data_IF_369648611764
#
_entry.id   IF_369648611764
#
_cell.length_a   1.000
_cell.length_b   1.000
_cell.length_c   1.000
_cell.angle_alpha   90.00
_cell.angle_beta   90.00
_cell.angle_gamma   90.00
#
_symmetry.space_group_name_H-M   'P 1'
#
loop_
_entity.id
_entity.type
_entity.pdbx_description
1 polymer ?
#
# COMPACT_ATOMS: atom_id res chain seq x y z
N UNK A 1 -0.02 1.64 6.73
CA UNK A 1 1.19 1.85 6.09
C UNK A 1 1.80 2.88 6.54
N UNK A 2 2.71 2.68 7.33
CA UNK A 2 4.08 3.35 7.65
C UNK A 2 5.05 3.44 6.53
N UNK A 3 5.22 4.53 6.66
CA UNK A 3 6.18 4.88 4.98
C UNK A 3 7.23 6.17 5.46
N UNK A 4 8.37 5.43 6.28
CA UNK A 4 9.58 6.54 5.96
C UNK A 4 10.28 6.13 4.75
N UNK A 5 10.46 7.43 4.29
CA UNK A 5 11.39 7.56 3.24
C UNK A 5 12.73 7.95 3.34
N UNK A 6 13.37 7.21 2.57
CA UNK A 6 15.08 7.24 1.97
C UNK A 6 16.03 6.75 3.06
N UNK A 7 16.77 5.95 2.99
CA UNK A 7 18.94 5.95 3.14
C UNK A 7 19.40 6.72 2.19
N UNK A 8 19.80 8.10 2.31
CA UNK A 8 20.56 8.47 1.28
C UNK A 8 21.96 8.41 1.40
N UNK A 9 22.68 8.03 0.65
CA UNK A 9 24.32 7.92 0.40
C UNK A 9 24.84 9.02 -0.28
N UNK A 10 25.51 9.74 0.73
CA UNK A 10 26.51 10.95 0.54
C UNK A 10 27.89 10.52 0.45
N UNK A 11 28.77 11.06 -0.34
CA UNK A 11 30.13 10.60 -0.67
C UNK A 11 30.86 11.11 0.27
N UNK A 12 31.52 10.21 1.15
CA UNK A 12 33.13 10.17 1.45
C UNK A 12 33.59 9.36 1.38
N UNK A 13 35.14 9.76 1.18
CA UNK A 13 36.29 9.67 0.74
C UNK A 13 36.49 8.83 2.15
N UNK A 14 36.66 7.45 1.97
CA UNK A 14 36.36 6.45 2.73
C UNK A 14 35.40 6.01 3.62
N UNK A 15 35.05 5.04 3.30
CA UNK A 15 34.87 3.42 4.23
C UNK A 15 33.33 3.37 5.29
N UNK A 16 33.04 4.41 4.96
CA UNK A 16 31.47 4.45 6.19
C UNK A 16 30.29 4.87 5.34
N UNK A 17 29.76 4.09 5.13
CA UNK A 17 28.14 4.66 4.71
C UNK A 17 27.61 5.59 5.81
N UNK A 18 27.67 6.83 5.53
CA UNK A 18 27.03 7.81 6.56
C UNK A 18 25.57 7.67 6.14
N UNK A 19 24.51 7.22 7.01
CA UNK A 19 23.13 7.39 6.96
C UNK A 19 22.67 8.86 6.52
N UNK A 20 22.31 9.13 5.63
CA UNK A 20 21.85 10.28 4.90
C UNK A 20 20.60 10.55 5.37
N UNK A 21 19.86 11.77 5.54
CA UNK A 21 18.99 12.53 5.91
C UNK A 21 17.85 11.98 5.71
N UNK A 22 16.89 11.03 5.73
CA UNK A 22 15.21 10.70 5.61
C UNK A 22 14.39 11.56 6.15
N UNK A 23 13.05 11.68 4.97
CA UNK A 23 12.10 12.24 5.05
C UNK A 23 11.18 11.31 5.04
N UNK A 24 9.83 11.41 6.00
CA UNK A 24 8.31 10.99 5.68
C UNK A 24 7.84 11.64 4.53
N UNK A 25 7.35 10.42 3.89
CA UNK A 25 6.08 10.91 3.32
C UNK A 25 4.52 10.46 3.84
N UNK A 26 4.69 10.24 5.11
CA UNK A 26 3.37 10.27 5.79
C UNK A 26 2.95 12.09 5.42
N UNK A 27 1.66 12.11 6.02
CA UNK A 27 0.65 13.07 5.46
C UNK A 27 -0.44 13.03 4.85
N UNK A 28 -0.71 13.41 4.36
CA UNK A 28 -2.01 13.91 3.38
C UNK A 28 -2.11 13.30 1.73
N UNK A 29 -2.54 12.08 1.58
CA UNK A 29 -2.81 11.73 0.09
C UNK A 29 -3.65 11.62 -0.27
N UNK A 30 -4.01 11.46 -1.63
CA UNK A 30 -5.15 11.26 -2.62
C UNK A 30 -5.25 9.36 -2.33
N UNK A 31 -6.78 9.26 -2.08
CA UNK A 31 -7.07 7.76 -2.38
C UNK A 31 -8.46 7.41 -3.81
N UNK A 32 -8.51 6.49 -4.83
CA UNK A 32 -9.07 6.52 -5.71
C UNK A 32 -9.66 5.02 -5.79
N UNK A 33 -10.90 4.77 -6.20
CA UNK A 33 -11.71 3.81 -6.11
C UNK A 33 -11.82 3.45 -7.75
N UNK A 34 -11.71 1.86 -8.18
CA UNK A 34 -11.34 1.39 -9.16
C UNK A 34 -11.56 1.71 -10.42
N UNK A 35 -13.22 1.86 -10.46
CA UNK A 35 -13.50 2.64 -11.56
C UNK A 35 -13.27 4.56 -11.61
N UNK A 36 -12.86 5.06 -10.65
CA UNK A 36 -12.66 6.67 -10.65
C UNK A 36 -13.98 7.43 -9.95
N UNK A 37 -14.69 6.64 -9.65
CA UNK A 37 -16.10 6.87 -9.30
C UNK A 37 -15.93 8.01 -7.93
N UNK A 38 -15.19 7.31 -6.63
CA UNK A 38 -14.94 7.76 -5.53
C UNK A 38 -13.66 8.23 -5.73
N UNK A 39 -12.92 9.91 -5.39
CA UNK A 39 -12.02 10.19 -5.13
C UNK A 39 -11.66 11.22 -4.04
N UNK A 40 -11.48 10.91 -3.22
CA UNK A 40 -10.88 11.46 -1.90
C UNK A 40 -9.45 11.96 -1.28
N UNK A 41 -9.46 13.16 -0.14
CA UNK A 41 -8.34 13.08 1.04
C UNK A 41 -7.95 11.79 1.65
N UNK A 42 -7.00 11.02 1.63
CA UNK A 42 -6.52 10.30 2.91
C UNK A 42 -5.36 10.03 3.57
N UNK A 43 -5.42 9.87 4.82
CA UNK A 43 -4.15 10.20 5.68
C UNK A 43 -3.02 9.12 5.57
N UNK A 44 -1.77 8.61 5.22
CA UNK A 44 -1.07 8.03 5.25
C UNK A 44 0.15 8.32 6.72
N UNK A 45 0.18 7.61 7.74
CA UNK A 45 -1.00 5.85 7.56
C UNK A 45 -2.40 5.83 7.79
N UNK A 46 -3.18 4.97 7.13
CA UNK A 46 -4.36 4.87 7.13
C UNK A 46 -5.19 3.89 5.89
N UNK A 47 -6.22 4.06 6.15
CA UNK A 47 -6.74 2.75 5.63
C UNK A 47 -7.92 3.48 4.55
N UNK A 48 -8.30 2.78 3.76
CA UNK A 48 -9.62 3.07 3.11
C UNK A 48 -10.80 3.12 4.00
N UNK A 49 -11.25 2.57 4.71
CA UNK A 49 -12.50 2.52 5.22
C UNK A 49 -12.45 4.12 6.17
N UNK A 50 -11.17 3.83 6.55
CA UNK A 50 -10.94 5.46 7.78
C UNK A 50 -10.91 6.00 6.90
N UNK A 51 -10.81 6.47 5.68
CA UNK A 51 -10.48 8.03 4.94
C UNK A 51 -12.19 8.00 4.58
N UNK A 52 -12.77 7.10 3.85
CA UNK A 52 -13.89 7.07 3.80
C UNK A 52 -14.84 7.16 4.95
N UNK A 53 -14.89 7.12 6.02
CA UNK A 53 -15.83 7.43 7.40
C UNK A 53 -14.93 8.83 7.70
N UNK A 54 -13.71 9.00 7.34
CA UNK A 54 -13.53 10.88 8.19
C UNK A 54 -14.17 12.07 7.17
N UNK A 55 -14.44 11.30 5.86
CA UNK A 55 -15.03 12.21 5.04
C UNK A 55 -16.81 11.62 5.12
N UNK A 56 -17.13 11.04 5.82
CA UNK A 56 -18.51 10.64 6.22
C UNK A 56 -19.19 10.35 4.60
N UNK A 57 -18.56 9.61 4.10
CA UNK A 57 -19.09 8.66 2.99
C UNK A 57 -19.58 7.37 3.18
N UNK A 58 -19.06 7.15 3.99
CA UNK A 58 -20.15 5.57 5.29
C UNK A 58 -20.05 6.28 6.65
N UNK A 59 -20.96 5.67 6.91
CA UNK A 59 -21.25 5.25 8.10
C UNK A 59 -20.05 4.68 9.10
N UNK A 60 -20.18 4.69 9.96
CA UNK A 60 -18.81 3.80 11.33
C UNK A 60 -19.15 2.44 11.09
N UNK A 61 -18.13 1.60 10.17
CA UNK A 61 -17.40 0.34 9.77
C UNK A 61 -18.29 -0.73 10.67
N UNK A 62 -18.46 -0.45 12.26
CA UNK A 62 -18.78 -1.52 13.06
C UNK A 62 -20.22 -0.87 13.68
N UNK A 63 -21.46 -0.30 12.53
CA UNK A 63 -22.60 0.36 12.79
C UNK A 63 -23.11 -1.05 12.41
N UNK A 64 -23.35 -1.89 13.36
CA UNK A 64 -25.10 -2.56 12.98
C UNK A 64 -24.34 -3.74 12.35
N UNK A 65 -24.79 -3.83 10.79
CA UNK A 65 -24.79 -4.72 9.63
C UNK A 65 -23.89 -4.22 8.71
N UNK A 66 -22.90 -3.28 9.06
CA UNK A 66 -21.96 -1.84 8.07
C UNK A 66 -21.05 -3.21 7.65
N UNK A 67 -20.43 -4.59 7.84
CA UNK A 67 -19.99 -5.88 7.76
C UNK A 67 -20.39 -6.04 6.50
N UNK A 68 -21.64 -6.43 6.68
CA UNK A 68 -22.13 -6.73 5.10
C UNK A 68 -22.22 -5.69 3.93
N UNK A 69 -23.06 -4.63 4.57
CA UNK A 69 -23.23 -3.48 3.71
C UNK A 69 -21.97 -2.57 3.21
N UNK A 70 -20.60 -2.62 4.05
CA UNK A 70 -19.45 -1.85 3.27
C UNK A 70 -18.46 -3.07 2.47
N UNK A 71 -19.17 -4.53 2.21
CA UNK A 71 -18.16 -5.30 1.79
C UNK A 71 -17.59 -4.83 0.55
N UNK A 72 -18.36 -4.04 -0.19
CA UNK A 72 -17.30 -3.55 -1.56
C UNK A 72 -16.55 -2.73 -1.87
N UNK A 73 -16.20 -2.04 -0.55
CA UNK A 73 -14.75 -1.58 -0.25
C UNK A 73 -13.81 -2.28 -0.47
N UNK A 74 -13.80 -3.51 0.56
CA UNK A 74 -13.26 -4.45 0.47
C UNK A 74 -12.53 -5.68 -0.59
N UNK A 75 -13.89 -5.57 -1.83
CA UNK A 75 -14.22 -6.25 -3.09
C UNK A 75 -13.20 -5.24 -4.17
N UNK A 76 -13.37 -3.71 -3.84
CA UNK A 76 -12.94 -2.87 -4.70
C UNK A 76 -11.50 -2.43 -5.09
N UNK A 77 -10.45 -2.31 -5.73
CA UNK A 77 -9.21 -2.35 -6.17
C UNK A 77 -9.21 -0.53 -5.66
N UNK A 78 -7.63 -0.16 -4.67
CA UNK A 78 -8.05 1.13 -4.59
C UNK A 78 -6.37 2.16 -4.70
N UNK A 79 -6.33 3.12 -5.29
CA UNK A 79 -5.18 3.65 -5.53
C UNK A 79 -4.87 4.19 -4.83
N UNK A 80 -4.14 4.61 -4.04
CA UNK A 80 -3.42 5.78 -3.23
C UNK A 80 -2.64 6.67 -4.30
N UNK A 81 -2.65 7.42 -3.94
CA UNK A 81 -1.43 8.65 -5.21
C UNK A 81 -1.13 9.70 -4.02
N UNK A 82 0.04 10.57 -4.59
CA UNK A 82 0.61 11.67 -4.29
C UNK A 82 1.51 12.34 -4.90
N UNK A 83 1.82 13.88 -4.71
CA UNK A 83 2.41 14.33 -5.65
C UNK A 83 3.45 15.11 -4.70
N UNK A 84 4.51 14.90 -4.54
CA UNK A 84 5.79 15.57 -4.28
C UNK A 84 7.01 15.88 -4.82
N UNK A 85 7.25 17.30 -4.19
CA UNK A 85 9.09 17.76 -4.31
C UNK A 85 9.56 17.45 -3.53
N UNK A 86 10.77 16.90 -3.96
CA UNK A 86 12.16 16.58 -3.07
C UNK A 86 12.22 17.65 -2.47
N UNK A 87 13.03 17.57 -1.09
CA UNK A 87 13.35 18.82 -0.33
C UNK A 87 15.10 18.59 -0.77
N UNK A 88 15.67 18.27 -1.49
CA UNK A 88 17.29 18.23 -1.79
C UNK A 88 17.57 18.27 -3.40
N UNK A 89 18.95 18.50 -3.36
CA UNK A 89 18.79 18.94 -5.20
C UNK A 89 19.95 16.56 -5.31
N UNK A 90 19.17 16.27 -6.55
CA UNK A 90 19.66 15.13 -7.20
C UNK A 90 20.74 14.92 -7.34
N UNK A 91 21.50 15.68 -8.01
CA UNK A 91 23.24 15.81 -7.83
C UNK A 91 23.67 15.70 -7.20
N UNK A 92 23.41 15.71 -5.61
CA UNK A 92 24.49 15.72 -4.32
C UNK A 92 24.49 13.80 -3.96
N UNK A 93 23.58 13.37 -4.72
CA UNK A 93 23.09 12.15 -3.82
C UNK A 93 23.67 10.68 -5.14
N UNK A 94 24.32 9.97 -4.57
CA UNK A 94 24.80 8.86 -5.20
C UNK A 94 23.33 7.75 -5.79
N UNK A 95 22.78 7.61 -4.45
CA UNK A 95 21.78 6.58 -4.83
C UNK A 95 20.10 6.86 -3.88
N UNK A 96 19.18 6.69 -4.32
CA UNK A 96 18.04 7.54 -3.43
C UNK A 96 17.35 6.56 -3.51
N UNK A 97 16.79 5.74 -2.58
CA UNK A 97 15.44 4.71 -1.84
C UNK A 97 14.46 5.14 -1.35
N UNK A 98 13.29 4.34 -1.98
CA UNK A 98 11.67 4.58 -1.61
C UNK A 98 11.56 3.39 -0.83
N UNK A 99 11.61 3.43 0.89
CA UNK A 99 11.34 2.73 2.10
C UNK A 99 9.96 2.57 2.19
N UNK A 100 9.09 1.56 2.67
CA UNK A 100 7.88 1.11 2.77
C UNK A 100 7.93 0.44 4.31
N UNK A 101 7.66 0.89 5.43
CA UNK A 101 7.54 -0.21 6.37
C UNK A 101 7.05 -1.22 7.10
N UNK A 102 5.46 -0.67 6.22
CA UNK A 102 4.37 -1.80 5.99
C UNK A 102 3.28 -1.84 4.75
N UNK A 103 3.04 -2.29 4.17
CA UNK A 103 2.17 -2.06 2.87
C UNK A 103 0.53 -3.40 2.95
N UNK A 104 0.12 -2.86 3.45
CA UNK A 104 -1.23 -3.74 3.44
C UNK A 104 -2.39 -3.78 2.14
N UNK A 105 -2.50 -4.85 1.07
CA UNK A 105 -1.36 -5.85 1.79
C UNK A 105 -0.69 -6.26 -0.10
N UNK A 106 -1.80 -6.21 -0.99
CA UNK A 106 -1.38 -6.73 -2.39
C UNK A 106 -1.05 -5.04 -3.19
N UNK A 107 -0.37 -4.46 -3.14
CA UNK A 107 0.09 -3.10 -4.31
C UNK A 107 0.91 -3.25 -5.41
N UNK A 108 1.00 -2.65 -6.47
CA UNK A 108 1.67 -2.47 -7.50
C UNK A 108 2.86 -0.94 -7.04
N UNK A 109 3.36 -0.53 -7.23
CA UNK A 109 4.44 0.21 -6.82
C UNK A 109 4.63 1.05 -8.26
N UNK A 110 4.39 2.48 -8.18
CA UNK A 110 4.36 3.23 -9.66
C UNK A 110 4.99 4.30 -8.77
N UNK A 111 6.17 5.00 -9.58
CA UNK A 111 7.10 6.23 -9.58
C UNK A 111 7.06 6.79 -10.51
N UNK A 112 6.64 7.67 -10.90
CA UNK A 112 6.41 8.61 -12.16
C UNK A 112 6.43 7.78 -13.33
N UNK A 113 5.27 6.95 -12.94
CA UNK A 113 4.24 6.23 -14.08
C UNK A 113 5.52 4.98 -14.75
N UNK A 114 6.39 4.84 -13.93
CA UNK A 114 7.44 3.78 -13.90
C UNK A 114 7.35 2.82 -12.76
N UNK A 115 6.61 1.33 -13.16
CA UNK A 115 6.64 0.47 -11.51
C UNK A 115 7.68 -0.37 -11.24
N UNK A 116 8.05 0.11 -9.88
CA UNK A 116 9.42 -0.27 -9.40
C UNK A 116 9.56 -1.17 -8.74
N UNK A 117 8.08 -1.90 -8.05
CA UNK A 117 8.01 -3.37 -7.33
C UNK A 117 6.63 -3.45 -7.34
N UNK A 118 6.50 -4.81 -6.84
CA UNK A 118 4.82 -5.26 -6.17
C UNK A 118 5.09 -5.52 -4.94
N UNK A 119 4.21 -5.63 -3.81
CA UNK A 119 4.05 -5.87 -2.57
C UNK A 119 2.58 -6.90 -2.62
N UNK A 120 2.97 -7.78 -1.51
CA UNK A 120 2.32 -8.90 -0.84
C UNK A 120 2.36 -9.85 0.26
N UNK A 121 3.26 -8.77 0.90
CA UNK A 121 2.96 -9.41 2.39
C UNK A 121 3.04 -8.03 3.35
N UNK A 122 1.86 -7.72 4.38
CA UNK A 122 1.81 -6.86 5.26
C UNK A 122 2.63 -6.93 6.25
N UNK A 123 3.69 -7.88 6.63
CA UNK A 123 4.31 -8.00 7.70
C UNK A 123 5.49 -7.60 7.88
N UNK A 124 6.06 -7.18 6.21
CA UNK A 124 7.67 -6.99 5.77
C UNK A 124 7.70 -5.54 5.66
N UNK A 125 8.82 -4.72 6.04
CA UNK A 125 9.10 -3.64 4.87
C UNK A 125 9.76 -4.05 3.50
N UNK A 126 9.74 -2.61 2.64
CA UNK A 126 9.94 -3.14 1.44
C UNK A 126 10.65 -1.63 1.06
N UNK A 127 11.92 -1.77 0.34
CA UNK A 127 12.70 -0.59 -0.30
C UNK A 127 12.92 -1.01 -1.69
N UNK A 128 13.11 0.21 -2.03
CA UNK A 128 13.15 0.36 -3.95
C UNK A 128 14.27 1.19 -3.86
N UNK A 129 14.74 0.82 -4.96
CA UNK A 129 16.03 1.93 -5.47
C UNK A 129 15.37 2.77 -6.24
N UNK A 130 15.26 3.97 -6.46
CA UNK A 130 14.37 4.93 -7.23
C UNK A 130 15.69 6.01 -7.87
N UNK A 131 16.18 5.54 -8.13
CA UNK A 131 17.64 6.68 -8.10
C UNK A 131 17.55 7.44 -10.00
N UNK A 132 17.36 6.06 -10.47
CA UNK A 132 17.45 6.43 -11.82
C UNK A 132 16.01 7.17 -12.55
N UNK A 133 15.00 7.08 -11.56
CA UNK A 133 13.24 7.88 -12.18
C UNK A 133 13.25 8.69 -11.22
N UNK A 134 13.89 8.92 -9.67
CA UNK A 134 13.45 10.09 -9.37
C UNK A 134 13.67 11.69 -9.75
N UNK A 135 13.30 12.84 -10.05
CA UNK A 135 13.02 14.28 -10.43
C UNK A 135 12.45 14.66 -9.36
N UNK A 136 12.78 16.00 -9.72
CA UNK A 136 12.17 17.56 -8.77
C UNK A 136 10.90 17.46 -7.97
N UNK A 137 10.05 17.35 -9.32
CA UNK A 137 8.90 17.11 -8.50
C UNK A 137 7.95 15.39 -9.12
N UNK A 138 7.77 14.70 -8.15
CA UNK A 138 7.51 13.10 -8.16
C UNK A 138 6.26 12.99 -7.65
N UNK A 139 5.77 11.75 -8.54
CA UNK A 139 4.44 11.12 -8.33
C UNK A 139 4.06 9.68 -7.85
N UNK A 140 3.87 9.57 -7.11
CA UNK A 140 3.94 8.38 -6.31
C UNK A 140 2.42 7.45 -6.11
N UNK A 141 2.22 6.42 -7.03
CA UNK A 141 1.00 5.76 -6.27
C UNK A 141 1.46 4.19 -6.28
N UNK A 142 0.05 4.17 -5.43
CA UNK A 142 0.24 2.47 -4.87
C UNK A 142 -1.11 2.02 -5.14
N UNK A 143 -1.04 0.76 -6.44
CA UNK A 143 -2.54 0.46 -6.77
C UNK A 143 -2.70 -1.33 -5.75
N UNK A 144 -3.78 -0.97 -4.99
CA UNK A 144 -4.19 -1.93 -4.09
C UNK A 144 -4.72 -2.80 -5.01
N UNK A 145 -4.44 -4.14 -4.85
CA UNK A 145 -5.57 -5.48 -4.96
C UNK A 145 -6.14 -5.75 -4.17
N UNK A 146 -7.47 -6.14 -4.33
CA UNK A 146 -8.79 -6.40 -3.25
C UNK A 146 -7.69 -7.60 -2.80
N UNK A 147 -8.14 -7.68 -1.57
CA UNK A 147 -7.43 -8.86 -0.74
C UNK A 147 -7.97 -10.27 -1.30
N UNK A 148 -9.19 -10.25 -0.72
CA UNK A 148 -10.51 -11.39 -0.96
C UNK A 148 -10.21 -11.96 -2.50
N UNK A 149 -9.74 -11.05 -3.43
CA UNK A 149 -9.70 -11.49 -4.67
C UNK A 149 -8.73 -12.06 -5.02
N UNK A 150 -8.00 -11.17 -4.56
CA UNK A 150 -6.34 -11.69 -4.41
C UNK A 150 -5.94 -13.17 -4.03
N UNK A 151 -6.46 -13.57 -2.64
CA UNK A 151 -6.76 -14.67 -1.78
C UNK A 151 -7.41 -16.01 -2.68
N UNK A 152 -8.64 -15.54 -3.62
CA UNK A 152 -9.27 -16.10 -4.30
C UNK A 152 -8.22 -16.64 -5.26
N UNK A 153 -7.71 -15.79 -6.23
CA UNK A 153 -7.07 -15.91 -7.06
C UNK A 153 -5.79 -17.01 -6.73
N UNK A 154 -5.69 -16.82 -5.59
CA UNK A 154 -3.96 -17.62 -5.56
C UNK A 154 -4.50 -18.92 -4.95
N UNK A 155 -5.75 -19.04 -4.51
CA UNK A 155 -6.33 -20.38 -4.07
C UNK A 155 -6.41 -20.86 -5.84
N UNK A 156 -7.16 -20.54 -6.35
CA UNK A 156 -7.62 -21.15 -7.72
C UNK A 156 -6.39 -21.54 -8.65
N UNK A 157 -5.27 -20.92 -8.20
CA UNK A 157 -3.78 -21.21 -8.74
C UNK A 157 -2.90 -21.99 -8.34
N UNK A 158 -3.34 -22.49 -7.08
CA UNK A 158 -2.78 -23.88 -6.32
C UNK A 158 -3.65 -24.80 -6.62
N UNK A 159 -3.43 -25.85 -8.12
CA UNK A 159 -4.18 -26.65 -8.34
C UNK A 159 -3.81 -27.82 -7.87
N UNK A 160 -2.19 -28.55 -7.11
CA UNK A 160 -1.91 -29.60 -6.72
C UNK A 160 -2.84 -30.31 -5.63
N UNK A 161 -3.32 -29.49 -4.69
CA UNK A 161 -4.62 -30.15 -3.86
C UNK A 161 -5.00 -28.61 -2.81
N UNK A 162 -5.86 -29.40 -1.98
CA UNK A 162 -6.73 -28.05 -1.42
C UNK A 162 -5.86 -27.65 -0.21
N UNK A 163 -5.74 -26.43 0.26
CA UNK A 163 -5.57 -25.91 1.42
C UNK A 163 -6.43 -25.78 2.70
N UNK A 164 -7.39 -26.69 3.31
CA UNK A 164 -8.32 -25.83 4.39
C UNK A 164 -7.43 -25.19 5.59
N UNK A 165 -8.44 -24.04 6.24
CA UNK A 165 -9.85 -24.35 5.77
C UNK A 165 -9.82 -23.01 4.68
N UNK A 166 -11.04 -23.55 3.58
CA UNK A 166 -11.45 -23.10 2.44
C UNK A 166 -12.15 -21.58 2.61
N UNK A 167 -13.10 -21.75 3.36
CA UNK A 167 -13.94 -20.90 3.94
C UNK A 167 -14.06 -20.99 5.48
N UNK A 168 -14.55 -19.36 6.17
CA UNK A 168 -14.58 -19.91 7.56
C UNK A 168 -16.34 -20.10 7.64
N UNK A 169 -16.64 -20.51 8.56
CA UNK A 169 -18.12 -21.07 9.52
C UNK A 169 -18.83 -19.84 9.18
N UNK A 170 -20.27 -20.25 8.84
CA UNK A 170 -21.06 -19.02 8.05
C UNK A 170 -21.44 -17.51 9.13
N UNK A 171 -21.40 -17.91 10.37
CA UNK A 171 -21.62 -17.32 11.54
C UNK A 171 -20.70 -16.48 11.67
N UNK A 172 -19.54 -16.54 11.05
CA UNK A 172 -18.45 -15.60 10.92
C UNK A 172 -18.82 -14.09 10.15
N UNK A 173 -19.71 -14.61 9.31
CA UNK A 173 -19.80 -13.41 7.89
C UNK A 173 -18.50 -13.08 7.28
N UNK A 174 -17.70 -13.82 7.13
CA UNK A 174 -16.33 -13.61 6.92
C UNK A 174 -15.89 -14.03 5.30
N UNK A 175 -14.67 -13.98 4.68
CA UNK A 175 -14.08 -13.67 3.91
C UNK A 175 -13.60 -15.38 3.51
N UNK A 176 -13.04 -16.19 2.17
CA UNK A 176 -12.80 -17.35 2.07
C UNK A 176 -10.85 -17.15 1.48
N UNK A 177 -10.75 -18.40 1.94
CA UNK A 177 -9.11 -18.39 1.77
C UNK A 177 -8.23 -17.11 2.27
N UNK A 178 -8.59 -16.80 3.05
CA UNK A 178 -7.75 -15.67 3.71
C UNK A 178 -6.17 -16.31 4.05
N UNK A 179 -6.23 -17.96 4.34
CA UNK A 179 -4.58 -18.70 4.38
C UNK A 179 -3.46 -18.23 2.72
N UNK A 180 -4.46 -17.90 2.27
CA UNK A 180 -3.88 -17.46 0.63
C UNK A 180 -2.48 -16.41 0.71
N UNK A 181 -3.07 -15.42 1.81
CA UNK A 181 -2.19 -13.86 1.77
C UNK A 181 -1.44 -13.73 3.27
N UNK A 182 -0.80 -12.97 2.99
CA UNK A 182 0.09 -12.54 4.50
C UNK A 182 -0.31 -11.50 5.15
N UNK A 183 -1.67 -11.15 5.35
CA UNK A 183 -2.35 -10.23 5.93
C UNK A 183 -2.93 -10.62 7.62
N UNK A 184 -2.83 -9.52 8.15
CA UNK A 184 -3.83 -9.37 9.64
C UNK A 184 -5.35 -9.67 9.06
N UNK A 185 -6.10 -10.81 9.83
CA UNK A 185 -7.31 -11.07 10.03
C UNK A 185 -8.16 -9.65 9.90
N UNK A 186 -9.15 -9.71 9.19
CA UNK A 186 -10.19 -7.93 9.45
C UNK A 186 -11.54 -9.00 10.01
#
# INVERSE_FOLDING_TARGET
>A
MHLHLLLILALFRAGCVVAGPSYSLSGSWRVSNGNGSLELPATVPGYVHSALHQHGLIQDPYYRFNDLNYRWISLDNWTYSTEFKIPFNLSEWQKVKLIFDGVDTVAEILFNNVTIGKTDNMFTGYSFDVTNVVKDVNSLKLQFRSAVQYAECQSKAHTSYRVPPECPPVEQKGECHVNFIRKGLL
#
